data_IF_717911192614
#
_entry.id   IF_717911192614
#
_cell.length_a   1.000
_cell.length_b   1.000
_cell.length_c   1.000
_cell.angle_alpha   90.00
_cell.angle_beta   90.00
_cell.angle_gamma   90.00
#
_symmetry.space_group_name_H-M   'P 1'
#
loop_
_entity.id
_entity.type
_entity.pdbx_description
1 polymer ?
#
# COMPACT_ATOMS: atom_id res chain seq x y z
N UNK A 1 -0.68 3.43 17.96
CA UNK A 1 -0.86 2.77 17.16
C UNK A 1 -1.09 4.28 16.13
N UNK A 2 -0.48 3.96 14.69
CA UNK A 2 -1.03 4.91 13.46
C UNK A 2 -2.07 4.73 13.11
N UNK A 3 -2.72 5.82 11.89
CA UNK A 3 -3.42 5.30 11.32
C UNK A 3 -3.44 5.72 9.78
N UNK A 4 -3.36 5.59 8.56
CA UNK A 4 -3.06 6.16 7.09
C UNK A 4 -4.45 6.41 6.81
N UNK A 5 -4.58 7.40 6.15
CA UNK A 5 -5.93 7.87 5.30
C UNK A 5 -5.34 7.36 3.57
N UNK A 6 -5.94 6.98 2.75
CA UNK A 6 -5.06 6.69 1.97
C UNK A 6 -6.42 7.46 0.19
N UNK A 7 -6.33 8.64 -0.22
CA UNK A 7 -7.34 8.94 -1.09
C UNK A 7 -7.35 8.46 -2.25
N UNK A 8 -5.81 8.44 -2.68
CA UNK A 8 -5.54 7.96 -4.05
C UNK A 8 -4.54 6.95 -4.26
N UNK A 9 -4.13 5.85 -4.62
CA UNK A 9 -3.34 4.80 -4.68
C UNK A 9 -3.00 4.74 -6.29
N UNK A 10 -1.60 5.23 -6.55
CA UNK A 10 -1.29 5.14 -7.75
C UNK A 10 -0.31 4.17 -7.73
N UNK A 11 -0.45 3.00 -8.79
CA UNK A 11 0.07 1.45 -8.79
C UNK A 11 0.89 1.69 -10.32
N UNK A 12 2.19 1.50 -10.61
CA UNK A 12 2.59 1.51 -11.70
C UNK A 12 3.03 -0.03 -12.25
N UNK A 13 2.76 -0.13 -13.78
CA UNK A 13 2.92 -1.60 -14.17
C UNK A 13 3.46 -1.91 -13.98
N UNK A 14 4.64 -1.92 -13.58
CA UNK A 14 6.11 -2.41 -12.87
C UNK A 14 5.63 -3.29 -11.71
N UNK A 15 5.04 -2.77 -10.55
CA UNK A 15 4.40 -2.85 -9.60
C UNK A 15 3.42 -4.23 -9.85
N UNK A 16 2.37 -3.83 -10.52
CA UNK A 16 1.58 -4.33 -10.97
C UNK A 16 2.21 -5.99 -11.39
N UNK A 17 2.52 -6.15 -11.71
CA UNK A 17 3.11 -6.99 -12.79
C UNK A 17 3.97 -8.06 -11.79
N UNK A 18 4.45 -7.26 -11.10
CA UNK A 18 5.19 -7.87 -9.89
C UNK A 18 4.25 -8.66 -8.77
N UNK A 19 3.58 -7.86 -8.52
CA UNK A 19 2.38 -8.20 -7.52
C UNK A 19 1.52 -9.54 -8.25
N UNK A 20 1.45 -9.36 -9.91
CA UNK A 20 0.83 -10.42 -10.06
C UNK A 20 1.19 -11.84 -10.14
N UNK A 21 2.92 -11.67 -10.73
CA UNK A 21 3.62 -12.73 -10.92
C UNK A 21 3.85 -13.11 -9.47
N UNK A 22 3.83 -12.72 -7.88
CA UNK A 22 4.28 -12.92 -6.87
C UNK A 22 2.81 -13.72 -5.62
N UNK A 23 2.10 -12.99 -6.20
CA UNK A 23 0.76 -13.34 -5.12
C UNK A 23 -0.28 -13.37 -6.23
N UNK A 24 -0.70 -13.27 -7.54
CA UNK A 24 -1.38 -13.75 -8.38
C UNK A 24 -2.92 -13.04 -7.88
N UNK A 25 -2.66 -11.44 -7.56
CA UNK A 25 -3.84 -10.28 -7.29
C UNK A 25 -3.27 -9.29 -8.30
N UNK A 26 -4.97 -8.84 -8.80
CA UNK A 26 -5.19 -7.76 -9.50
C UNK A 26 -4.57 -6.34 -8.14
N UNK A 27 -4.22 -5.41 -9.50
CA UNK A 27 -4.25 -3.73 -8.90
C UNK A 27 -5.29 -3.42 -8.49
N UNK A 28 -6.38 -4.19 -8.97
CA UNK A 28 -7.78 -3.28 -8.23
C UNK A 28 -8.24 -3.84 -6.81
N UNK A 29 -7.19 -5.41 -6.88
CA UNK A 29 -7.71 -5.98 -5.26
C UNK A 29 -6.86 -5.01 -4.00
N UNK A 30 -6.04 -4.55 -5.01
CA UNK A 30 -5.17 -3.39 -3.66
C UNK A 30 -5.49 -2.56 -3.44
N UNK A 31 -6.12 -1.92 -4.67
CA UNK A 31 -7.38 -0.32 -4.46
C UNK A 31 -8.39 -0.44 -3.33
N UNK A 32 -9.01 -1.69 -3.66
CA UNK A 32 -10.17 -2.04 -2.79
C UNK A 32 -10.38 -1.80 -1.37
N UNK A 33 -8.69 -3.14 -1.14
CA UNK A 33 -8.47 -3.12 0.20
C UNK A 33 -7.79 -1.73 1.18
N UNK A 34 -7.23 -0.68 0.36
CA UNK A 34 -6.48 0.04 0.58
C UNK A 34 -7.45 1.75 0.59
N UNK A 35 -7.97 2.09 -1.03
CA UNK A 35 -8.13 3.62 -1.12
C UNK A 35 -9.53 3.53 -0.25
N UNK A 36 -9.43 5.26 0.45
CA UNK A 36 -10.80 5.27 1.29
C UNK A 36 -11.18 4.63 2.19
N UNK A 37 -10.35 3.50 2.62
CA UNK A 37 -10.52 3.01 3.80
C UNK A 37 -9.91 3.35 5.14
N UNK A 38 -10.95 3.67 6.17
CA UNK A 38 -10.53 4.53 7.41
C UNK A 38 -10.22 3.89 8.28
N UNK A 39 -8.94 4.45 8.77
CA UNK A 39 -8.29 3.84 10.03
C UNK A 39 -7.11 2.97 9.63
N UNK A 40 -6.59 2.55 8.58
CA UNK A 40 -5.69 1.51 7.96
C UNK A 40 -4.96 1.36 9.06
N UNK A 41 -4.41 0.16 9.58
CA UNK A 41 -3.60 0.19 11.28
C UNK A 41 -2.00 0.29 10.06
N UNK A 42 -0.95 1.39 10.49
CA UNK A 42 0.29 0.90 10.57
C UNK A 42 1.64 1.80 11.37
N UNK A 43 2.68 1.66 10.59
CA UNK A 43 3.57 2.30 10.93
C UNK A 43 4.51 3.38 9.82
N UNK A 44 4.96 4.05 10.56
CA UNK A 44 5.93 4.81 9.26
C UNK A 44 7.57 3.83 9.48
N UNK A 45 8.01 3.82 8.55
CA UNK A 45 9.60 3.53 8.31
C UNK A 45 10.63 4.08 7.57
N UNK A 46 11.44 4.39 8.20
CA UNK A 46 12.87 5.50 7.38
C UNK A 46 13.64 4.45 6.90
N UNK A 47 13.50 4.12 5.25
CA UNK A 47 14.30 3.65 4.54
C UNK A 47 15.25 4.77 3.99
N UNK A 48 16.80 4.21 4.44
CA UNK A 48 17.79 5.20 4.00
C UNK A 48 17.98 5.75 2.70
N UNK A 49 18.04 5.23 1.52
CA UNK A 49 17.75 5.24 0.60
C UNK A 49 16.55 5.46 -0.56
N UNK A 50 15.19 5.42 0.06
CA UNK A 50 13.92 5.49 0.00
C UNK A 50 13.06 6.40 0.22
N UNK A 51 13.69 7.30 1.56
CA UNK A 51 13.04 8.25 2.55
C UNK A 51 11.75 7.28 2.85
N UNK A 52 11.25 8.24 3.54
CA UNK A 52 9.86 7.65 5.08
C UNK A 52 9.03 6.70 4.26
N UNK A 53 8.47 5.57 4.27
CA UNK A 53 6.60 5.01 3.64
C UNK A 53 6.36 4.50 4.88
N UNK A 54 5.43 4.58 4.57
CA UNK A 54 4.04 3.73 5.51
C UNK A 54 4.01 2.56 4.77
N UNK A 55 3.70 2.15 5.76
CA UNK A 55 3.89 0.18 6.08
C UNK A 55 2.27 -0.28 6.93
N UNK A 56 1.53 -0.30 6.34
CA UNK A 56 -0.09 -0.90 6.09
C UNK A 56 -0.29 -2.49 6.81
N UNK A 57 -1.43 -2.48 7.33
CA UNK A 57 -2.11 -4.02 7.81
C UNK A 57 -3.26 -3.72 6.96
N UNK A 58 -3.43 -4.96 5.88
CA UNK A 58 -5.04 -5.20 5.43
C UNK A 58 -4.92 -6.39 4.98
N UNK A 59 -6.58 -6.69 4.49
CA UNK A 59 -6.99 -7.95 4.55
C UNK A 59 -7.10 -7.80 2.97
N UNK A 60 -6.91 -8.57 1.74
CA UNK A 60 -7.10 -9.08 0.52
C UNK A 60 -7.29 -10.52 0.47
N UNK A 61 -8.68 -10.68 -0.01
CA UNK A 61 -8.81 -12.18 -0.21
C UNK A 61 -9.09 -12.65 0.91
N UNK A 62 -10.14 -12.71 2.09
CA UNK A 62 -9.69 -13.05 3.47
C UNK A 62 -7.81 -13.50 4.11
N UNK A 63 -7.00 -12.88 3.64
CA UNK A 63 -5.66 -13.15 4.11
C UNK A 63 -4.92 -11.73 4.78
N UNK A 64 -4.31 -11.80 5.36
CA UNK A 64 -3.85 -10.85 6.01
C UNK A 64 -2.36 -10.49 4.92
N UNK A 65 -2.23 -9.18 4.81
CA UNK A 65 -1.53 -8.38 4.05
C UNK A 65 -0.74 -6.90 3.98
N UNK A 66 0.65 -7.37 4.87
CA UNK A 66 1.13 -5.83 4.50
C UNK A 66 1.80 -5.31 3.01
N UNK A 67 0.94 -3.74 3.30
CA UNK A 67 1.04 -2.76 2.04
C UNK A 67 1.86 -1.91 2.45
N UNK A 68 2.99 -2.05 1.35
CA UNK A 68 4.23 -0.42 1.77
C UNK A 68 3.78 0.11 0.59
N UNK A 69 3.67 1.65 1.53
CA UNK A 69 3.11 2.60 0.68
C UNK A 69 4.26 4.08 0.40
N UNK A 70 5.06 4.61 -0.54
CA UNK A 70 5.54 5.98 -0.38
C UNK A 70 4.46 7.23 -0.82
N UNK A 71 4.71 8.24 0.03
CA UNK A 71 3.98 9.24 0.04
C UNK A 71 4.54 10.13 -1.62
N UNK A 72 3.03 10.15 -2.14
CA UNK A 72 3.32 10.66 -3.55
C UNK A 72 2.68 12.51 -3.17
N UNK A 73 3.78 13.72 -3.86
CA UNK A 73 3.12 15.12 -3.66
C UNK A 73 1.99 15.50 -4.01
N UNK A 74 1.17 15.52 -2.94
CA UNK A 74 0.09 15.65 -3.59
C UNK A 74 -0.64 17.02 -2.38
N UNK A 75 -1.65 18.16 -2.95
CA UNK A 75 -1.72 19.23 -1.89
C UNK A 75 -2.49 18.79 -0.69
N UNK A 76 -3.49 17.58 -0.52
CA UNK A 76 -3.84 17.01 0.25
C UNK A 76 -2.83 16.03 1.28
N UNK A 77 -1.84 15.29 0.50
CA UNK A 77 -0.97 14.67 1.73
C UNK A 77 -1.48 12.96 1.65
N UNK A 78 -2.44 13.06 0.92
CA UNK A 78 -3.21 11.50 0.95
C UNK A 78 -2.94 10.49 -0.07
N UNK A 79 -2.29 11.34 -1.29
CA UNK A 79 -1.86 10.23 -1.99
C UNK A 79 -0.46 9.54 -2.30
N UNK A 80 -1.02 8.47 -2.54
CA UNK A 80 0.33 7.28 -2.37
C UNK A 80 0.63 6.57 -3.65
N UNK A 81 1.76 6.23 -3.57
CA UNK A 81 2.01 5.68 -4.30
C UNK A 81 3.04 3.97 -3.72
N UNK A 82 2.41 2.76 -4.49
CA UNK A 82 2.03 1.35 -4.11
C UNK A 82 3.56 0.74 -4.68
N UNK A 83 4.81 0.66 -3.29
CA UNK A 83 6.03 0.06 -3.19
C UNK A 83 6.02 -1.57 -3.54
N UNK A 84 5.21 -1.71 -2.73
CA UNK A 84 5.25 -3.59 -2.83
C UNK A 84 3.80 -4.11 -1.84
N UNK A 85 3.35 -5.20 -2.14
CA UNK A 85 2.35 -6.33 -0.73
C UNK A 85 3.02 -7.07 -0.53
N UNK A 86 2.71 -8.31 0.51
CA UNK A 86 3.20 -8.84 1.48
C UNK A 86 2.05 -9.46 1.58
N UNK A 87 1.96 -11.17 1.60
CA UNK A 87 1.00 -11.64 2.53
C UNK A 87 1.94 -12.48 3.28
N UNK A 88 1.31 -12.72 4.48
CA UNK A 88 1.61 -13.53 5.60
C UNK A 88 1.51 -15.00 5.46
N UNK A 89 2.57 -15.74 5.16
CA UNK A 89 2.35 -17.64 4.90
C UNK A 89 2.28 -17.42 6.27
#
# INVERSE_FOLDING_TARGET
MWSVWVADLAISDRVAQKIWQRHHIRPVEVRDAVVCVAGLPGRWDDHPERGRRAVIDVTIRNQEATVVLYPRQHPMGDAWNLGSVYFVD
#
